data_IF_599286730873
#
_entry.id   IF_599286730873
#
_cell.length_a   1.000
_cell.length_b   1.000
_cell.length_c   1.000
_cell.angle_alpha   90.00
_cell.angle_beta   90.00
_cell.angle_gamma   90.00
#
_symmetry.space_group_name_H-M   'P 1'
#
loop_
_entity.id
_entity.type
_entity.pdbx_description
1 polymer ?
#
# COMPACT_ATOMS: atom_id res chain seq x y z
N UNK A 1 27.79 14.53 -15.64
CA UNK A 1 27.62 13.13 -14.88
C UNK A 1 26.18 13.13 -15.56
N UNK A 2 25.81 12.28 -16.72
CA UNK A 2 24.38 11.61 -17.14
C UNK A 2 24.06 10.55 -16.53
N UNK A 3 23.29 10.62 -15.22
CA UNK A 3 22.49 9.93 -14.60
C UNK A 3 22.14 8.13 -15.22
N UNK A 4 22.71 7.58 -15.32
CA UNK A 4 22.76 6.23 -16.22
C UNK A 4 20.81 6.03 -15.87
N UNK A 5 20.53 5.86 -17.13
CA UNK A 5 18.56 5.54 -17.56
C UNK A 5 18.15 4.37 -16.61
N UNK A 6 19.30 3.60 -16.25
CA UNK A 6 19.26 2.54 -15.55
C UNK A 6 19.13 2.61 -13.88
N UNK A 7 19.72 3.44 -13.56
CA UNK A 7 19.69 4.10 -12.22
C UNK A 7 18.28 4.99 -11.77
N UNK A 8 17.55 5.56 -12.78
CA UNK A 8 16.60 6.23 -12.47
C UNK A 8 15.48 5.18 -12.63
N UNK A 9 15.69 4.22 -13.51
CA UNK A 9 14.58 3.08 -13.29
C UNK A 9 14.69 2.54 -11.92
N UNK A 10 15.72 2.09 -11.79
CA UNK A 10 15.77 1.97 -10.05
C UNK A 10 14.74 2.05 -9.14
N UNK A 11 15.22 4.06 -9.42
CA UNK A 11 14.53 4.88 -8.11
C UNK A 11 13.37 4.64 -8.22
N UNK A 12 13.02 4.80 -9.84
CA UNK A 12 11.51 5.16 -9.70
C UNK A 12 10.08 3.61 -9.04
N UNK A 13 11.24 2.73 -9.65
CA UNK A 13 10.46 1.32 -9.24
C UNK A 13 10.27 1.26 -7.65
N UNK A 14 11.45 1.93 -6.83
CA UNK A 14 11.84 1.55 -5.68
C UNK A 14 10.47 2.49 -5.20
N UNK A 15 10.65 3.78 -5.57
CA UNK A 15 9.34 4.91 -4.77
C UNK A 15 8.29 4.09 -5.14
N UNK A 16 7.34 3.80 -6.44
CA UNK A 16 6.44 2.82 -6.71
C UNK A 16 6.15 1.70 -5.42
N UNK A 17 7.00 1.11 -5.44
CA UNK A 17 7.06 -0.14 -4.31
C UNK A 17 6.78 0.79 -3.43
N UNK A 18 7.40 1.45 -2.83
CA UNK A 18 7.33 2.18 -1.24
C UNK A 18 5.86 2.72 -1.32
N UNK A 19 5.36 2.96 -2.39
CA UNK A 19 4.02 4.02 -2.23
C UNK A 19 3.03 2.88 -2.38
N UNK A 20 2.76 1.77 -3.05
CA UNK A 20 2.24 0.56 -2.70
C UNK A 20 2.18 -0.13 -1.41
N UNK A 21 3.33 0.11 -1.08
CA UNK A 21 3.55 -1.03 0.37
C UNK A 21 2.67 0.00 1.45
N UNK A 22 2.81 1.31 1.40
CA UNK A 22 2.43 2.62 2.43
C UNK A 22 0.76 2.37 2.41
N UNK A 23 0.31 2.76 0.96
CA UNK A 23 -1.27 2.57 0.77
C UNK A 23 -1.72 1.08 1.31
N UNK A 24 -1.39 -0.15 1.38
CA UNK A 24 -2.07 -1.57 1.96
C UNK A 24 -1.88 -0.96 3.16
N UNK A 25 -0.52 -1.07 3.89
CA UNK A 25 -0.28 -0.53 5.33
C UNK A 25 -1.77 0.16 5.83
N UNK A 26 -1.96 1.40 5.53
CA UNK A 26 -2.77 2.62 5.76
C UNK A 26 -3.80 1.76 5.69
N UNK A 27 -4.70 0.68 5.17
CA UNK A 27 -5.89 0.37 4.38
C UNK A 27 -5.79 -1.13 5.02
N UNK A 28 -4.67 -1.60 5.92
CA UNK A 28 -4.87 -2.98 6.56
C UNK A 28 -4.94 -1.88 8.53
N UNK A 29 -4.65 -1.36 8.21
CA UNK A 29 -4.75 0.33 9.77
C UNK A 29 -6.32 0.42 9.97
N UNK A 30 -6.93 1.22 8.73
CA UNK A 30 -8.29 1.60 8.87
C UNK A 30 -9.01 0.11 8.76
N UNK A 31 -8.84 -1.07 7.96
CA UNK A 31 -9.29 -1.78 8.52
C UNK A 31 -9.70 -2.60 9.97
N UNK A 32 -8.53 -2.41 10.38
CA UNK A 32 -8.49 -3.13 12.03
C UNK A 32 -9.30 -1.72 13.03
N UNK A 33 -9.32 -0.59 12.75
CA UNK A 33 -10.40 0.00 13.19
C UNK A 33 -11.94 0.27 12.97
N UNK A 34 -12.10 -0.42 12.06
CA UNK A 34 -13.67 -0.77 11.44
C UNK A 34 -14.33 0.41 10.55
N UNK A 35 -13.04 0.72 9.86
CA UNK A 35 -13.45 1.77 8.54
C UNK A 35 -14.26 1.63 7.27
N UNK A 36 -15.11 1.42 7.17
CA UNK A 36 -15.92 1.15 5.71
C UNK A 36 -14.84 1.03 4.46
N UNK A 37 -15.08 0.04 3.64
CA UNK A 37 -14.51 -0.41 2.35
C UNK A 37 -14.43 1.15 1.28
N UNK A 38 -15.63 1.17 1.35
CA UNK A 38 -15.53 2.27 -0.19
C UNK A 38 -14.49 4.10 0.50
N UNK A 39 -14.57 3.98 2.07
CA UNK A 39 -14.08 5.30 2.27
C UNK A 39 -12.54 4.93 2.50
N UNK A 40 -12.00 3.59 2.96
CA UNK A 40 -11.03 2.87 2.63
C UNK A 40 -10.19 3.13 1.02
N UNK A 41 -10.80 2.84 0.45
CA UNK A 41 -10.73 2.61 -1.23
C UNK A 41 -10.28 4.18 -1.89
N UNK A 42 -10.93 5.21 -1.31
CA UNK A 42 -11.22 6.50 -1.55
C UNK A 42 -9.58 7.00 -0.85
N UNK A 43 -9.73 6.84 0.07
CA UNK A 43 -8.45 7.56 1.22
C UNK A 43 -6.82 6.75 1.23
N UNK A 44 -7.25 5.40 0.06
CA UNK A 44 -5.94 4.76 -0.11
C UNK A 44 -5.61 4.61 -1.60
N UNK A 45 -6.28 4.92 -2.56
CA UNK A 45 -6.08 4.59 -3.99
C UNK A 45 -6.24 3.24 -4.45
N UNK A 46 -6.65 2.36 -3.59
CA UNK A 46 -6.54 1.61 -3.65
C UNK A 46 -7.97 1.10 -4.68
N UNK A 47 -8.10 -0.39 -5.05
CA UNK A 47 -10.00 -0.28 -5.57
C UNK A 47 -10.60 -1.27 -3.99
N UNK A 48 -11.68 -1.20 -4.74
CA UNK A 48 -12.97 -1.70 -3.26
C UNK A 48 -12.65 -3.32 -3.48
N UNK A 49 -12.19 -4.09 -4.59
CA UNK A 49 -11.76 -5.27 -4.94
C UNK A 49 -10.40 -5.73 -4.21
N UNK A 50 -9.81 -4.83 -3.74
CA UNK A 50 -7.89 -4.67 -3.39
C UNK A 50 -8.14 -4.49 -1.65
N UNK A 51 -9.55 -4.23 -1.08
CA UNK A 51 -9.32 -3.59 0.09
C UNK A 51 -9.99 -4.76 0.97
N UNK A 52 -10.80 -5.64 0.57
CA UNK A 52 -11.23 -6.86 1.28
C UNK A 52 -10.00 -8.01 1.19
N UNK A 53 -9.23 -7.74 0.24
CA UNK A 53 -8.32 -9.04 -0.02
C UNK A 53 -7.00 -8.55 1.31
N UNK A 54 -6.81 -7.55 1.62
CA UNK A 54 -5.74 -7.11 3.15
C UNK A 54 -6.71 -7.49 4.14
N UNK A 55 -7.81 -8.24 4.17
CA UNK A 55 -8.35 -8.23 5.78
C UNK A 55 -7.59 -9.49 5.67
N UNK A 56 -7.29 -10.35 5.22
CA UNK A 56 -6.05 -11.86 5.48
C UNK A 56 -5.05 -11.12 6.42
N UNK A 57 -4.58 -10.27 6.43
CA UNK A 57 -3.14 -9.74 6.81
C UNK A 57 -3.11 -8.92 8.12
N UNK A 58 -4.63 -8.84 8.59
CA UNK A 58 -4.97 -8.02 9.57
C UNK A 58 -4.89 -8.45 10.76
N UNK A 59 -5.27 -9.73 10.99
CA UNK A 59 -4.65 -10.90 12.32
C UNK A 59 -2.95 -11.62 11.96
N UNK A 60 -2.16 -10.72 10.72
CA UNK A 60 -0.61 -10.72 11.26
C UNK A 60 0.06 -9.27 11.64
N UNK A 61 -0.03 -9.27 13.10
CA UNK A 61 0.47 -8.52 13.70
C UNK A 61 1.83 -7.93 13.25
N UNK A 62 2.33 -6.99 13.17
CA UNK A 62 3.85 -6.88 12.89
C UNK A 62 4.17 -7.00 14.13
N UNK A 63 5.52 -8.10 14.22
CA UNK A 63 6.33 -8.31 15.27
C UNK A 63 7.24 -7.34 14.79
N UNK A 64 7.04 -6.72 16.21
CA UNK A 64 7.87 -5.50 16.74
C UNK A 64 9.31 -6.53 16.89
#
# INVERSE_FOLDING_TARGET
MQESTVYRSILAEGETKGEERKQREIAINLLRRGIAIDIIASSTGLSIEQVPQLQQQVGKSPKA
#
